data_IF_319299347897
#
_entry.id   IF_319299347897
#
_cell.length_a   1.000
_cell.length_b   1.000
_cell.length_c   1.000
_cell.angle_alpha   90.00
_cell.angle_beta   90.00
_cell.angle_gamma   90.00
#
_symmetry.space_group_name_H-M   'P 1'
#
loop_
_entity.id
_entity.type
_entity.pdbx_description
1 polymer ?
#
# COMPACT_ATOMS: atom_id res chain seq x y z
N UNK A 1 61.55 -40.88 -29.70
CA UNK A 1 59.90 -40.28 -30.24
C UNK A 1 58.85 -40.43 -29.06
N UNK A 2 58.95 -39.43 -28.15
CA UNK A 2 57.48 -39.50 -27.42
C UNK A 2 56.70 -38.79 -27.97
N UNK A 3 55.54 -39.48 -27.95
CA UNK A 3 54.40 -38.62 -28.04
C UNK A 3 53.96 -37.99 -27.11
N UNK A 4 53.85 -36.44 -26.69
CA UNK A 4 53.37 -35.75 -25.71
C UNK A 4 51.27 -35.53 -26.25
N UNK A 5 50.72 -36.26 -25.34
CA UNK A 5 49.18 -36.23 -25.29
C UNK A 5 48.62 -34.95 -24.29
N UNK A 6 48.28 -33.62 -25.42
CA UNK A 6 48.19 -32.71 -24.62
C UNK A 6 46.27 -33.02 -24.08
N UNK A 7 46.24 -32.93 -22.89
CA UNK A 7 44.59 -33.16 -22.26
C UNK A 7 44.06 -31.80 -22.28
N UNK A 8 43.25 -31.73 -22.74
CA UNK A 8 42.57 -30.57 -22.95
C UNK A 8 41.08 -30.69 -21.64
N UNK A 9 41.42 -29.42 -20.87
CA UNK A 9 40.11 -29.90 -19.82
C UNK A 9 39.20 -29.22 -20.75
N UNK A 10 37.51 -29.44 -20.15
CA UNK A 10 36.71 -28.97 -20.51
C UNK A 10 35.92 -27.74 -19.40
N UNK A 11 36.05 -26.46 -19.80
CA UNK A 11 35.93 -25.67 -19.09
C UNK A 11 34.23 -25.46 -18.67
N UNK A 12 33.72 -26.20 -17.51
CA UNK A 12 32.54 -25.94 -17.21
C UNK A 12 32.07 -24.46 -17.29
N UNK A 13 31.13 -24.46 -17.87
CA UNK A 13 30.82 -22.86 -18.17
C UNK A 13 29.30 -22.81 -16.49
N UNK A 14 30.03 -22.47 -15.61
CA UNK A 14 29.07 -22.04 -14.27
C UNK A 14 27.67 -21.21 -15.28
N UNK A 15 26.37 -21.91 -14.92
CA UNK A 15 25.05 -20.83 -15.61
C UNK A 15 25.42 -20.13 -14.43
N UNK A 16 25.65 -18.98 -15.39
CA UNK A 16 25.57 -17.47 -13.87
C UNK A 16 23.88 -17.30 -13.90
N UNK A 17 23.41 -17.60 -12.73
CA UNK A 17 21.78 -17.85 -12.45
C UNK A 17 21.38 -16.24 -12.14
N UNK A 18 20.97 -15.94 -13.81
CA UNK A 18 20.37 -14.35 -13.89
C UNK A 18 19.90 -13.92 -12.99
N UNK A 19 20.16 -12.54 -11.90
CA UNK A 19 19.90 -11.99 -11.14
C UNK A 19 18.63 -11.68 -11.48
N UNK A 20 16.96 -12.35 -10.61
CA UNK A 20 16.05 -11.96 -11.44
C UNK A 20 15.68 -9.97 -10.62
N UNK A 21 15.21 -9.85 -11.55
CA UNK A 21 14.76 -8.20 -11.65
C UNK A 21 14.08 -7.88 -10.16
N UNK A 22 14.73 -7.49 -9.20
CA UNK A 22 13.88 -7.19 -7.90
C UNK A 22 12.64 -5.98 -8.07
N UNK A 23 12.47 -5.32 -8.94
CA UNK A 23 11.53 -4.18 -9.20
C UNK A 23 10.88 -4.36 -10.78
N UNK A 24 10.41 -5.46 -11.11
CA UNK A 24 10.31 -5.65 -12.32
C UNK A 24 9.23 -4.69 -13.42
N UNK A 25 8.19 -4.35 -12.37
CA UNK A 25 7.16 -3.25 -12.20
C UNK A 25 7.90 -2.12 -12.75
N UNK A 26 8.51 -1.50 -12.04
CA UNK A 26 9.52 -0.49 -12.65
C UNK A 26 10.04 0.02 -13.80
N UNK A 27 10.23 0.93 -14.12
CA UNK A 27 11.28 1.12 -15.85
C UNK A 27 12.30 1.27 -15.48
N UNK A 28 12.92 0.81 -16.39
CA UNK A 28 14.40 0.85 -16.42
C UNK A 28 14.71 2.34 -16.76
N UNK A 29 15.29 3.05 -15.70
CA UNK A 29 15.60 4.49 -15.23
C UNK A 29 16.21 4.76 -14.08
N UNK A 30 16.40 6.06 -14.06
CA UNK A 30 17.19 6.57 -13.12
C UNK A 30 16.67 6.73 -11.91
N UNK A 31 14.95 6.39 -11.64
CA UNK A 31 14.83 6.38 -10.45
C UNK A 31 14.49 4.55 -9.57
N UNK A 32 14.73 3.75 -10.47
CA UNK A 32 14.74 2.34 -10.31
C UNK A 32 16.44 2.38 -9.94
N UNK A 33 17.42 2.93 -10.32
CA UNK A 33 18.75 2.83 -10.54
C UNK A 33 18.91 3.56 -9.02
N UNK A 34 18.44 4.57 -8.79
CA UNK A 34 18.56 5.67 -7.45
C UNK A 34 17.99 4.49 -6.31
N UNK A 35 17.15 3.70 -6.14
CA UNK A 35 16.64 2.78 -5.10
C UNK A 35 17.47 1.97 -5.33
N UNK A 36 17.94 1.13 -6.29
CA UNK A 36 18.72 -0.49 -6.32
C UNK A 36 20.57 0.38 -5.63
N UNK A 37 21.15 1.04 -6.44
CA UNK A 37 22.07 1.92 -5.85
C UNK A 37 22.17 2.45 -4.24
N UNK A 38 20.69 3.07 -3.83
CA UNK A 38 20.58 3.26 -2.54
C UNK A 38 20.98 2.21 -1.39
N UNK A 39 20.22 1.05 -1.82
CA UNK A 39 20.13 0.10 -0.88
C UNK A 39 21.47 -0.36 -0.68
N UNK A 40 22.17 -0.78 -2.36
CA UNK A 40 23.71 -1.41 -2.60
C UNK A 40 24.91 -0.56 -1.57
N UNK A 41 24.36 0.53 -1.60
CA UNK A 41 25.45 1.56 -0.61
C UNK A 41 24.98 1.15 0.58
N UNK A 42 23.66 1.14 1.43
CA UNK A 42 23.82 1.49 3.08
C UNK A 42 23.56 -0.31 2.98
N UNK A 43 23.65 -1.10 2.42
CA UNK A 43 23.48 -2.62 3.06
C UNK A 43 24.81 -3.39 3.18
N UNK A 44 25.92 -2.75 2.10
CA UNK A 44 27.36 -2.99 1.95
C UNK A 44 28.22 -3.02 3.33
N UNK A 45 28.26 -4.10 3.57
CA UNK A 45 29.45 -4.51 4.77
C UNK A 45 30.57 -3.59 4.96
N UNK A 46 31.14 -3.02 5.92
CA UNK A 46 32.32 -2.08 5.94
C UNK A 46 32.15 -1.31 4.70
N UNK A 47 31.10 -0.69 4.11
CA UNK A 47 31.27 0.00 3.40
C UNK A 47 30.81 1.92 4.67
N UNK A 48 31.41 3.07 3.34
CA UNK A 48 31.08 4.10 3.97
C UNK A 48 29.92 4.90 4.73
N UNK A 49 28.71 4.04 3.84
CA UNK A 49 27.85 4.26 3.46
C UNK A 49 26.84 3.31 4.86
N UNK A 50 27.53 2.41 4.72
CA UNK A 50 26.74 0.77 5.78
C UNK A 50 25.92 1.86 7.34
N UNK A 51 24.54 1.02 6.95
CA UNK A 51 23.56 1.05 8.01
C UNK A 51 23.58 -0.35 8.39
N UNK A 52 23.44 0.07 10.17
CA UNK A 52 23.10 -1.64 10.59
C UNK A 52 21.62 -1.68 10.44
N UNK A 53 21.63 -3.11 10.24
CA UNK A 53 20.15 -4.27 9.96
C UNK A 53 18.98 -3.47 10.50
N UNK A 54 19.37 -3.05 12.00
CA UNK A 54 18.46 -2.64 13.19
C UNK A 54 17.84 -1.35 12.90
N UNK A 55 18.87 -0.60 11.92
CA UNK A 55 18.77 1.03 11.61
C UNK A 55 18.33 1.43 10.24
N UNK A 56 18.17 0.18 9.85
CA UNK A 56 17.23 0.25 8.19
C UNK A 56 15.71 0.62 8.42
N UNK A 57 15.37 1.48 7.95
CA UNK A 57 13.64 1.92 8.68
C UNK A 57 13.68 2.62 6.85
N UNK A 58 12.13 2.46 6.47
CA UNK A 58 11.52 3.00 5.45
C UNK A 58 10.46 3.07 5.77
N UNK A 59 9.82 4.32 5.47
CA UNK A 59 8.49 4.80 5.75
C UNK A 59 8.03 5.36 4.66
N UNK A 60 6.39 4.72 4.45
CA UNK A 60 5.90 5.01 3.09
C UNK A 60 4.44 5.67 3.57
N UNK A 61 3.71 6.77 2.81
CA UNK A 61 2.67 7.11 3.06
C UNK A 61 1.61 6.53 2.35
N UNK A 62 0.54 6.69 2.68
CA UNK A 62 -0.56 5.22 2.01
C UNK A 62 -1.27 5.83 0.87
N UNK A 63 -2.78 7.48 0.60
CA UNK A 63 -2.94 7.36 -0.23
C UNK A 63 -2.34 8.23 -1.14
N UNK A 64 -2.53 7.46 -2.42
CA UNK A 64 -2.02 7.63 -3.35
C UNK A 64 -0.23 7.54 -3.80
N UNK A 65 0.15 6.77 -2.71
CA UNK A 65 1.20 6.34 -2.54
C UNK A 65 1.52 4.49 -2.74
N UNK A 66 0.46 4.11 -1.76
CA UNK A 66 0.82 2.31 -1.74
C UNK A 66 -0.47 1.87 -2.79
N UNK A 67 -1.70 2.76 -2.48
CA UNK A 67 -2.87 2.47 -3.41
C UNK A 67 -3.42 3.84 -4.10
N UNK A 68 -4.77 3.61 -4.21
CA UNK A 68 -4.74 4.97 -4.92
C UNK A 68 -5.92 5.86 -4.24
N UNK A 69 -5.80 6.86 -4.50
CA UNK A 69 -6.76 7.79 -3.19
C UNK A 69 -8.05 8.64 -4.46
N UNK A 70 -8.24 8.29 -5.66
CA UNK A 70 -9.58 8.53 -6.45
C UNK A 70 -10.34 7.61 -6.53
N UNK A 71 -11.64 7.65 -6.80
CA UNK A 71 -12.09 9.21 -6.82
C UNK A 71 -12.10 9.89 -5.02
N UNK A 72 -11.96 9.27 -4.10
CA UNK A 72 -12.07 9.55 -3.08
C UNK A 72 -10.97 8.60 -2.42
N UNK A 73 -10.37 8.93 -0.83
CA UNK A 73 -9.81 8.50 -0.17
C UNK A 73 -10.50 7.07 0.33
N UNK A 74 -9.90 5.64 0.44
CA UNK A 74 -10.67 4.39 0.97
C UNK A 74 -10.98 4.91 2.20
N UNK A 75 -10.55 5.28 3.45
CA UNK A 75 -11.23 5.78 4.86
C UNK A 75 -12.23 6.34 4.57
N UNK A 76 -12.33 7.46 3.70
CA UNK A 76 -13.75 8.34 3.56
C UNK A 76 -15.25 7.15 2.65
N UNK A 77 -14.58 6.48 1.74
CA UNK A 77 -15.31 5.45 1.08
C UNK A 77 -15.96 4.51 1.59
N UNK A 78 -15.07 4.21 3.15
CA UNK A 78 -15.76 2.86 3.66
C UNK A 78 -16.35 3.56 5.34
N UNK A 79 -16.40 5.30 5.36
CA UNK A 79 -17.26 5.34 6.33
C UNK A 79 -18.74 6.13 5.45
N UNK A 80 -19.35 6.09 4.45
CA UNK A 80 -19.77 6.70 3.98
C UNK A 80 -20.09 5.44 3.04
N UNK A 81 -20.32 4.35 3.28
CA UNK A 81 -21.11 2.98 3.29
C UNK A 81 -21.24 2.15 4.60
N UNK A 82 -20.56 2.63 5.71
CA UNK A 82 -21.32 2.58 7.07
C UNK A 82 -22.00 3.04 7.29
N UNK A 83 -22.28 4.48 6.94
CA UNK A 83 -23.70 5.54 7.17
C UNK A 83 -24.69 4.79 6.61
N UNK A 84 -24.79 4.38 5.36
CA UNK A 84 -25.63 3.62 4.70
C UNK A 84 -26.16 2.31 5.33
N UNK A 85 -25.15 1.29 6.04
CA UNK A 85 -25.56 0.11 6.65
C UNK A 85 -26.11 -0.16 7.71
N UNK A 86 -25.79 1.19 8.44
CA UNK A 86 -26.26 1.97 9.72
C UNK A 86 -27.57 2.42 9.98
N UNK A 87 -27.77 3.02 8.67
CA UNK A 87 -28.72 4.44 9.04
C UNK A 87 -30.33 3.21 9.56
N UNK A 88 -30.80 1.75 8.69
CA UNK A 88 -32.05 1.65 9.33
C UNK A 88 -31.80 1.14 10.67
N UNK A 89 -30.90 1.63 11.51
CA UNK A 89 -30.59 1.59 13.38
C UNK A 89 -30.61 2.93 13.33
N UNK A 90 -30.67 4.03 12.87
CA UNK A 90 -30.35 5.34 13.18
C UNK A 90 -31.54 5.99 12.58
N UNK A 91 -32.51 5.97 12.83
CA UNK A 91 -34.12 6.72 12.14
C UNK A 91 -34.14 8.07 12.04
N UNK A 92 -32.96 8.59 13.24
CA UNK A 92 -32.56 10.07 13.42
C UNK A 92 -31.96 10.97 12.47
N UNK A 93 -30.78 9.80 11.54
CA UNK A 93 -30.32 10.55 10.85
C UNK A 93 -30.82 10.95 9.38
N UNK A 94 -32.05 10.37 9.31
CA UNK A 94 -33.41 11.19 8.18
C UNK A 94 -33.30 12.69 8.12
N UNK A 95 -33.46 13.26 9.03
CA UNK A 95 -33.62 14.64 10.00
C UNK A 95 -32.01 15.35 10.40
N UNK A 96 -31.31 14.71 10.53
CA UNK A 96 -29.92 15.25 11.24
C UNK A 96 -28.88 15.47 10.07
N UNK A 97 -28.30 16.51 10.06
CA UNK A 97 -27.01 16.82 9.63
C UNK A 97 -25.98 16.73 10.17
N UNK A 98 -24.92 15.92 9.26
CA UNK A 98 -25.05 15.88 7.89
C UNK A 98 -25.24 14.55 7.18
N UNK A 99 -25.96 13.48 8.15
CA UNK A 99 -26.44 12.34 7.80
C UNK A 99 -27.36 12.53 6.51
N UNK A 100 -28.65 13.61 6.90
CA UNK A 100 -30.03 13.13 6.00
C UNK A 100 -29.26 13.66 4.61
N UNK A 101 -27.82 14.64 4.13
CA UNK A 101 -27.52 14.83 2.73
C UNK A 101 -26.75 14.03 2.24
N UNK A 102 -26.34 13.40 3.23
CA UNK A 102 -25.89 12.08 2.93
C UNK A 102 -26.58 10.99 2.21
N UNK A 103 -27.74 10.35 2.93
CA UNK A 103 -28.32 9.59 3.01
C UNK A 103 -29.12 9.76 1.66
N UNK A 104 -29.48 10.85 1.28
CA UNK A 104 -30.08 11.56 0.20
C UNK A 104 -29.03 11.35 -1.08
N UNK A 105 -27.86 10.45 -1.21
CA UNK A 105 -26.76 10.97 -2.01
C UNK A 105 -25.98 12.02 -2.10
N UNK A 106 -26.49 13.34 -1.45
CA UNK A 106 -25.54 14.22 -2.07
C UNK A 106 -24.33 14.35 -0.94
N UNK A 107 -23.05 13.60 -1.36
CA UNK A 107 -21.94 13.32 -0.78
C UNK A 107 -21.44 14.76 -0.99
N UNK A 108 -20.94 15.70 -2.00
CA UNK A 108 -20.62 16.84 -1.56
C UNK A 108 -21.22 17.70 -1.10
N UNK A 109 -22.40 18.10 -0.79
CA UNK A 109 -23.04 18.69 -0.16
C UNK A 109 -22.63 18.64 1.83
N UNK A 110 -22.64 17.21 1.62
CA UNK A 110 -22.73 16.71 2.91
C UNK A 110 -21.14 17.07 3.16
N UNK A 111 -20.39 16.93 2.71
CA UNK A 111 -18.59 17.07 2.89
C UNK A 111 -19.05 18.19 3.06
N UNK A 112 -19.22 19.22 2.47
CA UNK A 112 -19.01 20.69 1.94
C UNK A 112 -19.73 21.45 3.41
N UNK A 113 -20.18 20.43 4.18
CA UNK A 113 -20.86 21.57 5.50
C UNK A 113 -19.61 21.20 6.53
N UNK A 114 -18.30 21.41 6.17
CA UNK A 114 -17.07 21.52 7.25
C UNK A 114 -16.88 20.30 7.45
N UNK A 115 -15.46 20.95 8.26
CA UNK A 115 -14.85 19.94 9.17
C UNK A 115 -15.59 18.92 10.53
N UNK A 116 -16.76 19.84 10.84
CA UNK A 116 -17.62 19.41 11.79
C UNK A 116 -18.85 18.23 11.48
N UNK A 117 -19.07 18.64 9.97
CA UNK A 117 -19.68 17.10 9.39
C UNK A 117 -19.02 15.83 9.24
N UNK A 118 -18.04 16.45 8.82
CA UNK A 118 -16.35 15.50 8.64
C UNK A 118 -16.31 14.47 9.90
N UNK A 119 -16.43 14.94 11.07
CA UNK A 119 -15.67 14.35 12.09
C UNK A 119 -16.91 13.62 13.00
N UNK A 120 -17.90 14.86 12.31
CA UNK A 120 -19.84 13.76 13.02
C UNK A 120 -19.64 12.21 12.19
N UNK A 121 -19.54 12.25 10.91
CA UNK A 121 -19.58 11.18 10.16
C UNK A 121 -18.52 9.76 10.39
N UNK A 122 -17.23 10.68 11.16
CA UNK A 122 -16.12 9.28 11.05
C UNK A 122 -16.56 8.85 12.28
N UNK A 123 -16.97 9.72 13.67
CA UNK A 123 -17.17 9.15 14.81
C UNK A 123 -18.27 8.13 14.91
N UNK A 124 -19.44 8.57 14.20
CA UNK A 124 -20.37 7.71 13.80
C UNK A 124 -20.55 6.01 13.24
N UNK A 125 -19.34 6.52 12.92
CA UNK A 125 -18.60 4.69 11.92
C UNK A 125 -17.60 4.18 12.40
N UNK A 126 -16.48 5.26 13.57
CA UNK A 126 -15.49 4.56 14.00
C UNK A 126 -15.25 4.40 15.87
N UNK A 127 -16.63 4.77 15.99
CA UNK A 127 -16.88 4.44 17.67
C UNK A 127 -17.96 3.67 17.94
N UNK A 128 -17.89 2.88 19.24
CA UNK A 128 -18.68 2.21 19.75
C UNK A 128 -18.01 0.64 19.26
N UNK A 129 -16.78 -0.01 18.61
CA UNK A 129 -16.50 -0.99 18.18
C UNK A 129 -15.33 -1.44 18.96
N UNK A 130 -14.81 -2.54 19.17
CA UNK A 130 -13.92 -3.14 19.62
C UNK A 130 -12.36 -2.87 18.40
N UNK A 131 -11.46 -2.99 18.74
CA UNK A 131 -10.30 -2.68 17.43
C UNK A 131 -10.79 -4.84 16.70
N UNK A 132 -10.71 -5.28 16.89
CA UNK A 132 -11.41 -6.72 16.38
C UNK A 132 -12.43 -6.71 15.49
N UNK A 133 -13.71 -6.10 15.98
CA UNK A 133 -14.81 -5.55 15.05
C UNK A 133 -14.26 -5.00 14.23
N UNK A 134 -13.77 -3.44 14.50
CA UNK A 134 -13.05 -2.91 13.12
C UNK A 134 -12.61 -2.91 12.17
N UNK A 135 -11.53 -4.30 12.51
CA UNK A 135 -10.53 -4.76 11.73
C UNK A 135 -11.38 -5.42 10.84
N UNK A 136 -12.21 -6.43 11.47
CA UNK A 136 -13.13 -7.51 10.43
C UNK A 136 -14.11 -6.64 9.40
N UNK A 137 -14.89 -5.51 9.88
CA UNK A 137 -15.58 -4.50 9.36
C UNK A 137 -14.91 -3.84 7.94
N UNK A 138 -13.86 -3.26 8.16
CA UNK A 138 -12.94 -3.19 7.49
C UNK A 138 -12.50 -4.31 6.14
N UNK A 139 -12.03 -4.96 6.58
CA UNK A 139 -11.52 -6.22 5.64
C UNK A 139 -12.48 -6.78 4.75
N UNK A 140 -14.05 -6.74 5.70
CA UNK A 140 -15.16 -7.45 4.63
C UNK A 140 -15.13 -6.70 3.85
N UNK A 141 -15.29 -4.94 4.25
CA UNK A 141 -15.82 -3.60 2.95
C UNK A 141 -14.75 -4.25 2.13
N UNK A 142 -12.98 -4.08 2.24
CA UNK A 142 -12.24 -3.69 1.50
C UNK A 142 -12.00 -5.47 0.45
N UNK A 143 -12.36 -6.70 1.14
CA UNK A 143 -12.82 -7.58 0.04
C UNK A 143 -13.90 -7.35 -0.99
N UNK A 144 -15.15 -6.52 -0.56
CA UNK A 144 -16.02 -6.62 -1.45
C UNK A 144 -15.52 -5.28 -3.23
N UNK A 145 -15.78 -6.07 -3.64
CA UNK A 145 -16.20 -4.91 -5.46
C UNK A 145 -16.78 -3.70 -5.15
N UNK A 146 -15.84 -2.71 -5.10
CA UNK A 146 -16.91 -1.35 -4.27
C UNK A 146 -16.13 -0.15 -5.15
N UNK A 147 -14.73 -0.26 -6.28
CA UNK A 147 -14.42 1.02 -6.38
C UNK A 147 -15.01 1.48 -7.58
N UNK A 148 -15.58 2.84 -7.32
CA UNK A 148 -16.68 3.03 -8.54
C UNK A 148 -16.40 3.11 -9.82
N UNK A 149 -15.28 3.43 -10.17
CA UNK A 149 -14.29 3.85 -11.68
C UNK A 149 -13.64 2.11 -12.35
N UNK A 150 -13.10 1.54 -11.59
CA UNK A 150 -12.82 -0.02 -11.80
C UNK A 150 -13.92 -0.88 -11.40
N UNK A 151 -14.51 -1.40 -10.79
CA UNK A 151 -15.25 -2.44 -10.22
C UNK A 151 -14.52 -3.21 -9.65
N UNK A 152 -13.40 -3.42 -9.24
CA UNK A 152 -12.19 -4.05 -8.55
C UNK A 152 -12.69 -4.34 -6.86
N UNK A 153 -12.11 -4.76 -6.40
CA UNK A 153 -12.30 -4.71 -4.81
C UNK A 153 -11.39 -3.77 -4.32
N UNK A 154 -11.09 -3.01 -3.44
CA UNK A 154 -10.33 -1.81 -2.95
C UNK A 154 -8.96 -2.31 -2.16
N UNK A 155 -8.81 -4.20 -1.74
CA UNK A 155 -7.80 -4.90 -2.02
C UNK A 155 -7.08 -5.15 -2.95
N UNK A 156 -7.52 -4.44 -4.11
CA UNK A 156 -6.53 -4.90 -5.38
C UNK A 156 -5.87 -3.42 -6.15
N UNK A 157 -6.74 -2.41 -5.23
CA UNK A 157 -6.37 -1.07 -5.63
C UNK A 157 -4.51 -0.61 -5.16
N UNK A 158 -4.05 -1.34 -5.04
CA UNK A 158 -2.83 -1.00 -4.27
C UNK A 158 -2.20 -0.76 -5.50
N UNK A 159 -0.56 -0.58 -5.60
CA UNK A 159 0.30 -0.11 -6.63
C UNK A 159 1.35 -1.20 -6.72
N UNK A 160 1.13 -1.84 -7.61
CA UNK A 160 2.18 -3.27 -7.87
C UNK A 160 3.73 -3.09 -7.70
N UNK A 161 4.52 -1.74 -8.46
CA UNK A 161 5.57 -1.37 -8.16
C UNK A 161 5.88 -1.03 -6.59
N UNK A 162 4.88 -0.61 -5.95
CA UNK A 162 5.37 -0.06 -4.56
C UNK A 162 5.76 -1.43 -3.32
N UNK A 163 4.27 -2.29 -3.62
CA UNK A 163 4.19 -3.88 -3.38
C UNK A 163 5.96 -4.29 -3.78
N UNK A 164 6.28 -3.99 -5.05
CA UNK A 164 7.82 -5.02 -4.70
C UNK A 164 8.74 -4.08 -4.35
N UNK A 165 8.68 -2.80 -4.38
CA UNK A 165 9.94 -1.80 -3.39
C UNK A 165 9.36 -2.46 -2.11
N UNK A 166 8.88 -2.62 -1.25
CA UNK A 166 8.09 -2.75 0.22
C UNK A 166 9.05 -4.11 0.57
N UNK A 167 8.65 -5.16 -0.57
CA UNK A 167 9.62 -6.40 -0.81
C UNK A 167 10.90 -6.59 -0.36
N UNK A 168 11.38 -6.21 -1.55
CA UNK A 168 12.94 -5.83 -2.10
C UNK A 168 13.32 -5.25 -0.96
N UNK A 169 13.07 -4.02 -0.17
CA UNK A 169 13.46 -3.63 0.88
C UNK A 169 13.60 -4.29 1.94
N UNK A 170 12.37 -5.25 2.56
CA UNK A 170 12.30 -6.21 3.50
C UNK A 170 13.42 -7.55 3.27
N UNK A 171 13.56 -7.74 2.34
CA UNK A 171 14.75 -8.90 1.32
C UNK A 171 16.33 -8.14 2.13
N UNK A 172 16.09 -6.79 1.81
CA UNK A 172 17.49 -6.33 2.12
C UNK A 172 17.71 -5.70 3.82
N UNK A 173 16.73 -6.22 4.52
CA UNK A 173 16.62 -6.34 6.25
C UNK A 173 15.89 -4.84 6.51
N UNK A 174 15.27 -3.96 5.74
CA UNK A 174 14.61 -2.77 6.28
C UNK A 174 12.97 -3.38 6.85
N UNK A 175 13.02 -2.64 7.97
CA UNK A 175 11.38 -2.58 8.62
C UNK A 175 10.73 -1.57 7.32
N UNK A 176 9.97 -1.48 7.73
CA UNK A 176 9.00 -0.74 6.47
C UNK A 176 7.81 -0.44 7.18
N UNK A 177 7.29 0.71 7.92
CA UNK A 177 6.13 1.49 7.91
C UNK A 177 5.54 2.28 7.34
N UNK A 178 4.28 2.06 7.73
CA UNK A 178 3.07 3.07 6.85
C UNK A 178 2.68 4.34 7.90
N UNK A 179 2.95 5.63 7.90
CA UNK A 179 3.06 6.41 8.39
C UNK A 179 1.69 8.03 7.15
N UNK A 180 0.72 7.61 7.69
CA UNK A 180 -0.57 8.14 6.74
C UNK A 180 -1.08 9.50 8.08
N UNK A 181 -0.82 10.90 6.79
CA UNK A 181 -1.62 11.76 7.78
C UNK A 181 -3.44 12.00 7.86
#
# INVERSE_FOLDING_TARGET
>A
RLLAFAAAAPLCAVPTLAQTDALPSWNDGPAKQAIVKFVDDVTKEGGPNHVAPAERIATFDNDGCLWSEQPMYFQLAFALEQVKGMAPRHPEWKTQEPFKTLLAGDVKAALGQGEKALMQIMAATHSGMTTEEFTKAVGEWAASPRHPRFARRYTEMVYQPMLELMSYLRANGFKTFIVSG
#
